data_IF_250655471330
#
_entry.id   IF_250655471330
#
_cell.length_a   1.000
_cell.length_b   1.000
_cell.length_c   1.000
_cell.angle_alpha   90.00
_cell.angle_beta   90.00
_cell.angle_gamma   90.00
#
_symmetry.space_group_name_H-M   'P 1'
#
loop_
_entity.id
_entity.type
_entity.pdbx_description
1 polymer ?
#
# COMPACT_ATOMS: atom_id res chain seq x y z
N UNK A 1 -1.40 -17.98 6.10
CA UNK A 1 -2.25 -16.77 6.92
C UNK A 1 -2.22 -16.67 7.92
N UNK A 2 -2.23 -15.52 8.59
CA UNK A 2 -2.06 -14.97 9.71
C UNK A 2 -3.41 -14.74 10.24
N UNK A 3 -3.96 -15.01 11.56
CA UNK A 3 -4.87 -14.45 12.29
C UNK A 3 -5.11 -13.17 13.17
N UNK A 4 -6.35 -12.49 13.66
CA UNK A 4 -5.94 -11.58 15.02
C UNK A 4 -7.48 -11.41 15.38
N UNK A 5 -7.67 -11.50 17.03
CA UNK A 5 -9.02 -11.00 17.18
C UNK A 5 -9.31 -9.54 17.52
N UNK A 6 -9.96 -9.22 16.81
CA UNK A 6 -10.20 -7.79 17.21
C UNK A 6 -12.40 -7.69 18.12
N UNK A 7 -12.15 -7.31 19.37
CA UNK A 7 -13.52 -7.19 19.90
C UNK A 7 -14.21 -8.76 19.68
N UNK A 8 -13.65 -9.96 19.79
CA UNK A 8 -14.21 -11.19 19.93
C UNK A 8 -14.01 -11.83 18.72
N UNK A 9 -13.89 -11.37 17.23
CA UNK A 9 -14.34 -11.72 16.00
C UNK A 9 -12.67 -11.64 15.70
N UNK A 10 -12.99 -12.94 15.30
CA UNK A 10 -11.45 -13.46 14.38
C UNK A 10 -11.44 -13.25 13.05
N UNK A 11 -10.27 -12.22 12.70
CA UNK A 11 -9.69 -11.58 11.26
C UNK A 11 -8.80 -12.64 10.69
N UNK A 12 -8.54 -12.91 9.05
CA UNK A 12 -7.75 -13.57 8.62
C UNK A 12 -7.43 -12.12 7.75
N UNK A 13 -6.24 -12.17 7.91
CA UNK A 13 -5.48 -11.01 7.45
C UNK A 13 -4.91 -11.79 5.58
N UNK A 14 -4.77 -10.52 5.14
CA UNK A 14 -4.08 -10.70 3.77
C UNK A 14 -2.39 -10.82 4.07
N UNK A 15 -2.25 -11.96 2.44
CA UNK A 15 -0.64 -11.70 2.75
C UNK A 15 -0.27 -11.03 2.02
N UNK A 16 0.57 -10.16 1.75
CA UNK A 16 1.22 -9.38 1.17
C UNK A 16 1.22 -9.83 -0.35
N UNK A 17 1.33 -8.47 -1.46
CA UNK A 17 1.13 -9.13 -2.91
C UNK A 17 2.38 -9.96 -3.63
N UNK A 18 2.70 -10.64 -3.75
CA UNK A 18 3.84 -11.14 -4.96
C UNK A 18 3.67 -10.99 -6.39
N UNK A 19 4.11 -9.93 -6.49
CA UNK A 19 3.13 -9.98 -8.51
C UNK A 19 5.04 -9.96 -9.07
N UNK A 20 5.06 -10.79 -10.37
CA UNK A 20 5.88 -11.00 -11.17
C UNK A 20 6.04 -9.63 -11.95
N UNK A 21 6.37 -8.30 -11.38
CA UNK A 21 6.52 -7.24 -12.04
C UNK A 21 8.00 -6.66 -11.98
N UNK A 22 8.48 -5.95 -13.22
CA UNK A 22 9.78 -5.69 -13.05
C UNK A 22 9.69 -4.00 -13.76
N UNK A 23 10.16 -3.37 -13.19
CA UNK A 23 10.52 -1.74 -13.42
C UNK A 23 11.58 -1.44 -14.30
N UNK A 24 10.87 -1.25 -15.44
CA UNK A 24 12.27 -0.59 -16.91
C UNK A 24 12.42 0.98 -16.36
N UNK A 25 11.51 1.49 -16.53
CA UNK A 25 11.51 2.75 -15.86
C UNK A 25 12.71 3.79 -15.71
N UNK A 26 12.48 5.11 -15.81
CA UNK A 26 13.37 5.74 -15.15
C UNK A 26 13.92 5.63 -13.38
N UNK A 27 15.06 5.29 -13.07
CA UNK A 27 15.31 5.34 -11.86
C UNK A 27 15.23 6.49 -10.33
N UNK A 28 15.05 7.42 -11.24
CA UNK A 28 14.80 8.68 -10.48
C UNK A 28 13.49 8.66 -9.74
N UNK A 29 12.20 8.12 -10.82
CA UNK A 29 11.53 7.67 -10.43
C UNK A 29 10.84 7.18 -9.24
N UNK A 30 11.89 6.08 -9.15
CA UNK A 30 12.00 5.66 -7.79
C UNK A 30 12.54 5.89 -6.35
N UNK A 31 13.59 6.74 -6.67
CA UNK A 31 13.72 7.26 -6.00
C UNK A 31 13.00 8.43 -5.29
N UNK A 32 12.32 9.24 -6.06
CA UNK A 32 10.74 10.28 -5.51
C UNK A 32 10.27 9.40 -4.64
N UNK A 33 9.97 8.24 -4.76
CA UNK A 33 8.62 7.50 -4.22
C UNK A 33 9.54 7.16 -2.85
N UNK A 34 10.57 7.00 -3.15
CA UNK A 34 11.39 6.32 -1.96
C UNK A 34 11.33 7.58 -0.66
N UNK A 35 12.08 8.63 -1.65
CA UNK A 35 11.94 9.77 -0.83
C UNK A 35 10.66 10.45 0.31
N UNK A 36 9.41 10.41 -0.85
CA UNK A 36 8.48 10.10 0.00
C UNK A 36 7.99 9.41 1.19
N UNK A 37 8.45 8.47 0.59
CA UNK A 37 8.70 7.69 2.02
C UNK A 37 9.52 7.63 3.08
N UNK A 38 10.49 8.10 3.08
CA UNK A 38 11.58 8.57 3.92
C UNK A 38 11.32 8.93 5.24
N UNK A 39 11.80 8.10 6.27
CA UNK A 39 11.25 8.87 7.96
C UNK A 39 12.42 8.90 8.45
N UNK A 40 12.92 10.04 9.13
CA UNK A 40 14.35 10.40 9.86
C UNK A 40 14.62 10.48 11.04
N UNK A 41 13.17 10.36 11.64
CA UNK A 41 13.27 10.92 13.06
C UNK A 41 12.12 9.80 13.78
N UNK A 42 11.74 9.42 14.94
CA UNK A 42 10.53 9.25 15.54
C UNK A 42 9.36 9.90 15.33
N UNK A 43 9.68 11.19 14.85
CA UNK A 43 7.92 11.86 15.11
C UNK A 43 7.80 12.42 13.78
N UNK A 44 8.52 11.87 12.86
CA UNK A 44 8.35 12.03 11.35
C UNK A 44 7.67 11.13 11.00
N UNK A 45 6.74 11.47 10.00
CA UNK A 45 5.94 10.60 8.91
C UNK A 45 5.62 10.15 7.87
N UNK A 46 5.69 9.22 6.97
CA UNK A 46 5.87 9.64 5.56
C UNK A 46 4.70 10.00 4.89
N UNK A 47 4.92 10.68 3.83
CA UNK A 47 4.29 11.05 2.73
C UNK A 47 3.47 9.96 2.16
N UNK A 48 1.76 10.59 1.65
CA UNK A 48 0.71 10.01 1.21
C UNK A 48 0.96 10.41 -0.60
N UNK A 49 2.75 9.89 -1.56
CA UNK A 49 2.01 10.77 -2.70
C UNK A 49 1.23 9.93 -3.74
N UNK A 50 0.82 10.98 -4.46
CA UNK A 50 -0.27 10.37 -5.20
C UNK A 50 0.42 10.82 -6.73
N UNK A 51 0.17 9.17 -7.38
CA UNK A 51 0.73 8.77 -8.64
C UNK A 51 0.22 9.31 -9.62
N UNK A 52 0.13 9.87 -10.78
CA UNK A 52 -0.65 10.77 -12.00
C UNK A 52 0.05 10.81 -13.21
N UNK A 53 -0.55 9.98 -13.99
CA UNK A 53 -0.34 9.98 -15.44
C UNK A 53 -1.52 9.38 -16.30
N UNK A 54 -0.61 9.12 -17.54
CA UNK A 54 -1.75 8.14 -18.50
C UNK A 54 -2.03 6.61 -18.32
N UNK A 55 -3.22 6.43 -18.18
CA UNK A 55 -3.24 4.54 -18.21
C UNK A 55 -2.02 4.06 -19.07
N UNK A 56 -1.63 2.64 -18.42
CA UNK A 56 -0.51 2.11 -19.46
C UNK A 56 1.02 2.42 -18.78
N UNK A 57 1.10 4.05 -18.01
CA UNK A 57 2.30 4.56 -17.94
C UNK A 57 3.42 3.63 -16.87
N UNK A 58 2.80 2.45 -16.05
CA UNK A 58 3.46 2.05 -15.12
C UNK A 58 3.56 2.57 -13.78
N UNK A 59 2.55 3.00 -13.70
CA UNK A 59 2.38 3.81 -12.20
C UNK A 59 2.30 2.61 -11.03
N UNK A 60 1.55 1.65 -11.71
CA UNK A 60 1.59 0.51 -10.20
C UNK A 60 2.51 -0.31 -9.95
N UNK A 61 3.31 -0.53 -10.96
CA UNK A 61 5.20 -1.19 -11.35
C UNK A 61 5.50 -0.50 -10.68
N UNK A 62 5.99 1.02 -10.88
CA UNK A 62 6.26 1.78 -10.00
C UNK A 62 6.51 1.65 -8.46
N UNK A 63 5.45 2.08 -7.74
CA UNK A 63 4.73 2.01 -6.70
C UNK A 63 5.16 0.58 -5.95
N UNK A 64 4.91 -0.67 -6.62
CA UNK A 64 5.45 -2.10 -6.67
C UNK A 64 6.35 -1.74 -5.87
N UNK A 65 7.29 -1.94 -7.52
CA UNK A 65 8.88 -1.91 -7.05
C UNK A 65 9.54 -1.20 -6.28
N UNK A 66 9.08 0.35 -6.09
CA UNK A 66 9.58 1.17 -5.18
C UNK A 66 9.43 0.74 -3.60
N UNK A 67 7.89 0.14 -3.12
CA UNK A 67 7.85 -0.44 -2.15
C UNK A 67 8.66 -1.87 -1.56
N UNK A 68 8.55 -2.73 -2.96
CA UNK A 68 9.28 -4.03 -2.30
C UNK A 68 11.24 -3.82 -2.86
N UNK A 69 11.06 -2.87 -3.37
CA UNK A 69 13.12 -2.36 -2.68
C UNK A 69 13.65 -1.89 -1.44
N UNK A 70 12.51 -1.64 -1.07
CA UNK A 70 12.38 -0.88 0.68
C UNK A 70 12.03 -1.96 1.23
N UNK A 71 12.53 -3.46 0.71
CA UNK A 71 11.90 -4.46 1.85
C UNK A 71 10.56 -4.72 2.71
N UNK A 72 9.75 -4.29 2.22
CA UNK A 72 8.60 -3.69 2.81
C UNK A 72 7.29 -4.57 2.36
N UNK A 73 6.33 -5.01 3.20
CA UNK A 73 4.93 -5.53 2.32
C UNK A 73 4.37 -4.54 1.66
N UNK A 74 3.96 -5.27 0.54
CA UNK A 74 3.13 -4.14 -0.26
C UNK A 74 1.84 -4.64 -0.57
N UNK A 75 0.81 -4.38 -0.69
CA UNK A 75 -0.42 -4.73 -0.51
C UNK A 75 -1.60 -3.84 -1.25
N UNK A 76 -2.01 -3.86 -2.38
CA UNK A 76 -2.59 -3.85 -3.80
C UNK A 76 -3.99 -3.89 -3.46
N UNK A 77 -4.83 -2.56 -3.55
CA UNK A 77 -6.08 -2.64 -3.85
C UNK A 77 -6.53 -2.14 -4.59
N UNK A 78 -7.19 -2.22 -5.58
CA UNK A 78 -8.35 -2.30 -6.85
C UNK A 78 -9.35 -1.23 -6.11
N UNK A 79 -9.34 -0.17 -6.37
CA UNK A 79 -10.71 0.49 -6.17
C UNK A 79 -11.68 0.72 -6.84
N UNK A 80 -12.97 0.36 -7.11
CA UNK A 80 -13.94 0.40 -8.16
C UNK A 80 -14.80 1.25 -7.43
N UNK A 81 -16.27 1.49 -8.41
CA UNK A 81 -17.35 2.12 -8.32
C UNK A 81 -18.15 2.15 -6.57
N UNK A 82 -17.97 0.37 -6.28
CA UNK A 82 -18.95 0.03 -5.71
C UNK A 82 -17.53 -0.01 -4.22
N UNK A 83 -16.55 0.12 -4.32
CA UNK A 83 -15.82 -0.23 -3.04
C UNK A 83 -16.30 0.72 -2.14
N UNK A 84 -16.22 0.15 -0.66
CA UNK A 84 -16.99 1.03 0.69
C UNK A 84 -15.81 1.08 1.18
N UNK A 85 -15.74 2.07 2.57
CA UNK A 85 -15.36 1.77 3.81
C UNK A 85 -14.83 1.12 4.11
N UNK A 86 -15.73 -0.32 4.49
CA UNK A 86 -15.98 -1.76 5.45
C UNK A 86 -15.05 -2.55 4.53
N UNK A 87 -14.36 -2.27 3.37
CA UNK A 87 -14.00 -3.31 2.42
C UNK A 87 -12.57 -2.63 2.83
N UNK A 88 -11.88 -1.56 3.16
CA UNK A 88 -10.32 -1.11 3.74
C UNK A 88 -10.13 -1.25 5.33
N UNK A 89 -11.37 -0.92 6.13
CA UNK A 89 -10.83 -0.70 7.50
C UNK A 89 -11.78 -1.41 8.28
N UNK A 90 -11.10 -2.26 9.13
CA UNK A 90 -11.96 -2.71 10.34
C UNK A 90 -12.04 -1.50 11.49
N UNK A 91 -12.92 -1.01 11.44
CA UNK A 91 -13.74 -0.14 12.38
C UNK A 91 -14.96 -0.73 13.23
N UNK A 92 -14.56 -0.81 14.65
CA UNK A 92 -15.39 -1.43 15.30
C UNK A 92 -16.41 -0.37 15.89
N UNK A 93 -17.66 -0.80 15.45
CA UNK A 93 -18.80 0.29 15.35
C UNK A 93 -18.66 0.22 17.23
N UNK A 94 -18.67 1.19 17.96
CA UNK A 94 -18.63 1.65 19.65
C UNK A 94 -20.22 2.24 19.24
N UNK A 95 -20.63 0.94 19.48
CA UNK A 95 -22.12 0.69 19.70
C UNK A 95 -22.63 0.57 21.72
N UNK A 96 -22.98 2.41 21.87
CA UNK A 96 -23.94 2.08 23.51
C UNK A 96 -25.14 2.82 22.72
#
# INVERSE_FOLDING_TARGET
>A
METAIIDGVELHLTEPDEVPMTWVGQPDLVTQVQAAWLVLGQEDFPLNPRLVGKPGVGKTTLAYHAGRSLNKPVYLFQATMDTRPEDLIVTPVISE
#
